data_IF_187354545823
#
_entry.id   IF_187354545823
#
_cell.length_a   1.000
_cell.length_b   1.000
_cell.length_c   1.000
_cell.angle_alpha   90.00
_cell.angle_beta   90.00
_cell.angle_gamma   90.00
#
_symmetry.space_group_name_H-M   'P 1'
#
loop_
_entity.id
_entity.type
_entity.pdbx_description
1 polymer ?
#
# COMPACT_ATOMS: atom_id res chain seq x y z
N UNK A 1 -0.52 -7.36 18.68
CA UNK A 1 -0.11 -7.81 17.22
C UNK A 1 0.29 -6.54 16.01
N UNK A 2 1.77 -5.92 16.08
CA UNK A 2 1.61 -4.95 15.20
C UNK A 2 1.34 -5.23 14.04
N UNK A 3 -0.04 -4.93 13.40
CA UNK A 3 -0.85 -5.52 12.35
C UNK A 3 -0.58 -4.44 11.21
N UNK A 4 0.43 -3.73 11.15
CA UNK A 4 1.03 -2.56 10.10
C UNK A 4 2.62 -2.69 10.27
N UNK A 5 2.71 -3.30 8.46
CA UNK A 5 4.37 -3.13 8.10
C UNK A 5 5.16 -3.18 6.66
N UNK A 6 5.78 -2.15 6.67
CA UNK A 6 6.40 -1.95 5.59
C UNK A 6 7.55 -2.58 4.85
N UNK A 7 7.76 -3.55 4.00
CA UNK A 7 8.32 -3.97 3.25
C UNK A 7 8.97 -3.42 2.08
N UNK A 8 10.17 -2.92 1.55
CA UNK A 8 11.07 -2.29 0.34
C UNK A 8 11.45 -3.85 0.13
N UNK A 9 10.93 -3.99 -1.05
CA UNK A 9 11.55 -4.80 -2.22
C UNK A 9 12.07 -4.37 -3.32
N UNK A 10 12.45 -3.35 -3.77
CA UNK A 10 13.20 -2.44 -4.63
C UNK A 10 13.80 -1.17 -4.95
N UNK A 11 14.40 -0.75 -5.50
CA UNK A 11 14.75 0.73 -5.43
C UNK A 11 15.47 1.12 -7.07
N UNK A 12 15.14 1.89 -7.57
CA UNK A 12 15.67 2.50 -8.95
C UNK A 12 15.91 4.07 -8.52
N UNK A 13 17.10 4.89 -8.33
CA UNK A 13 17.81 5.70 -8.39
C UNK A 13 16.34 6.20 -6.83
N UNK A 14 15.15 7.17 -6.94
CA UNK A 14 14.40 7.31 -5.95
C UNK A 14 13.04 7.09 -5.89
N UNK A 15 12.96 6.34 -6.85
CA UNK A 15 11.68 5.06 -7.06
C UNK A 15 11.74 3.87 -5.63
N UNK A 16 10.88 3.67 -5.52
CA UNK A 16 10.29 2.39 -4.32
C UNK A 16 9.46 1.42 -4.59
N UNK A 17 9.92 -0.11 -4.58
CA UNK A 17 8.77 -0.91 -4.93
C UNK A 17 8.50 -1.45 -3.25
N UNK A 18 7.67 -1.81 -2.97
CA UNK A 18 7.24 -2.37 -2.12
C UNK A 18 6.10 -3.23 -1.12
N UNK A 19 6.03 -3.73 -0.21
CA UNK A 19 4.47 -4.17 0.19
C UNK A 19 4.33 -3.36 1.41
N UNK A 20 2.77 -3.17 1.92
CA UNK A 20 2.60 -2.61 2.96
C UNK A 20 1.43 -3.86 3.72
N UNK A 21 1.86 -4.66 4.57
CA UNK A 21 0.87 -5.25 5.47
C UNK A 21 0.05 -4.47 6.26
N UNK A 22 -1.24 -4.90 5.95
CA UNK A 22 -2.18 -4.08 7.50
C UNK A 22 -2.76 -5.50 7.42
N UNK A 23 -3.72 -5.61 8.47
CA UNK A 23 -4.89 -6.24 8.87
C UNK A 23 -5.91 -6.67 8.13
N UNK A 24 -6.25 -6.03 7.11
CA UNK A 24 -6.75 -6.46 6.20
C UNK A 24 -6.20 -7.37 4.45
N UNK A 25 -5.26 -7.20 4.82
CA UNK A 25 -3.91 -7.82 3.66
C UNK A 25 -3.44 -6.94 3.26
N UNK A 26 -2.01 -7.13 2.46
CA UNK A 26 -0.71 -6.48 1.84
C UNK A 26 -1.54 -6.03 0.76
N UNK A 27 -0.74 -4.59 0.49
CA UNK A 27 -1.11 -3.66 -0.46
C UNK A 27 0.29 -3.23 -0.79
N UNK A 28 0.87 -3.85 -2.24
CA UNK A 28 1.50 -3.35 -3.36
C UNK A 28 1.92 -1.75 -3.24
N UNK A 29 2.77 -1.46 -3.11
CA UNK A 29 3.65 0.11 -3.96
C UNK A 29 4.44 0.01 -4.58
N UNK A 30 4.16 1.17 -5.41
CA UNK A 30 3.56 2.28 -5.48
C UNK A 30 1.93 1.87 -5.34
N UNK A 31 0.76 2.39 -5.13
CA UNK A 31 -0.46 2.23 -5.07
C UNK A 31 -1.38 3.45 -5.52
N UNK A 32 -2.03 3.50 -5.96
CA UNK A 32 -3.04 4.56 -6.67
C UNK A 32 -4.41 4.34 -6.24
N UNK A 33 -4.98 4.93 -4.94
CA UNK A 33 -5.90 4.24 -4.19
C UNK A 33 -7.47 4.91 -4.82
N UNK A 34 -8.63 3.88 -5.40
CA UNK A 34 -9.52 4.61 -6.02
C UNK A 34 -10.24 5.19 -4.16
N UNK A 35 -10.97 6.36 -4.53
CA UNK A 35 -12.09 7.16 -3.54
C UNK A 35 -13.48 7.47 -3.68
N UNK A 36 -13.57 6.74 -2.34
CA UNK A 36 -15.06 6.13 -1.97
C UNK A 36 -15.77 8.00 -1.34
N UNK A 37 -16.03 8.60 -1.45
CA UNK A 37 -16.02 10.17 -0.66
C UNK A 37 -17.45 10.17 -0.42
N UNK A 38 -18.49 9.04 -0.30
CA UNK A 38 -19.76 8.69 -0.06
C UNK A 38 -19.86 6.80 0.30
N UNK A 39 -19.02 6.59 1.35
CA UNK A 39 -19.04 5.13 1.17
C UNK A 39 -19.30 4.25 -0.21
N UNK A 40 -18.86 5.06 -1.50
CA UNK A 40 -18.82 4.42 -2.55
C UNK A 40 -17.47 4.54 -3.67
N UNK A 41 -17.54 3.81 -4.50
CA UNK A 41 -16.54 3.88 -5.25
C UNK A 41 -17.03 3.79 -6.59
N UNK A 42 -17.23 4.88 -7.43
CA UNK A 42 -17.69 4.64 -8.34
C UNK A 42 -16.73 3.99 -10.03
#
# INVERSE_FOLDING_TARGET
MSGFAFKLTATDGRARRGCLTTAHGPIDTPAFMPVGTAATVK
#
